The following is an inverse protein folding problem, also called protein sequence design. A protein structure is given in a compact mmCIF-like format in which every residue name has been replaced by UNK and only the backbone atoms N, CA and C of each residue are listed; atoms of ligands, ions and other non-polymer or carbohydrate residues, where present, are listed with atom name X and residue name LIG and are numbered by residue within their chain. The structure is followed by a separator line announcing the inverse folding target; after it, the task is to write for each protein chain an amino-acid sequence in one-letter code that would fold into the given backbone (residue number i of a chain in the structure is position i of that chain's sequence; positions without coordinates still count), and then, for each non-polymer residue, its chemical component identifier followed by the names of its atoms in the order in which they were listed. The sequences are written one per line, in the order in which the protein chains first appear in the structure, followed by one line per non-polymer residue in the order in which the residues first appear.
data_IF_727646273563
#
_entry.id   IF_727646273563
#
_cell.length_a   1.000
_cell.length_b   1.000
_cell.length_c   1.000
_cell.angle_alpha   90.00
_cell.angle_beta   90.00
_cell.angle_gamma   90.00
#
_symmetry.space_group_name_H-M   'P 1'
#
loop_
_entity.id
_entity.type
_entity.pdbx_description
1 polymer ?
#
# COMPACT_ATOMS: atom_id res chain seq x y z
N UNK A 1 3.14 -1.63 -21.14
CA UNK A 1 2.87 -1.22 -19.81
C UNK A 1 3.10 0.05 -18.87
N UNK A 2 2.65 0.05 -18.25
CA UNK A 2 2.78 1.66 -17.53
C UNK A 2 3.15 1.19 -16.24
N UNK A 3 4.20 1.53 -15.62
CA UNK A 3 4.89 0.82 -14.22
C UNK A 3 4.82 2.28 -13.31
N UNK A 4 4.23 1.58 -11.93
CA UNK A 4 4.75 2.95 -10.64
C UNK A 4 5.62 2.49 -9.60
N UNK A 5 6.57 2.99 -9.81
CA UNK A 5 7.87 2.19 -8.98
C UNK A 5 7.22 2.68 -7.37
N UNK A 6 7.97 1.95 -6.06
CA UNK A 6 7.84 2.42 -5.33
C UNK A 6 7.98 1.17 -3.64
N UNK A 7 7.49 1.42 -2.89
CA UNK A 7 6.89 0.34 -1.58
C UNK A 7 5.77 -0.53 -1.99
N UNK A 8 4.84 0.56 -2.60
CA UNK A 8 3.77 -0.12 -3.60
C UNK A 8 3.41 0.22 -4.58
N UNK A 9 3.82 -0.77 -5.80
CA UNK A 9 4.40 -0.37 -7.00
C UNK A 9 2.91 -0.84 -7.71
N UNK A 10 2.44 0.36 -8.62
CA UNK A 10 1.51 -0.14 -9.49
C UNK A 10 1.77 -0.55 -11.19
N UNK A 11 1.13 -1.74 -11.42
CA UNK A 11 1.30 -2.17 -12.91
C UNK A 11 0.27 -2.05 -13.80
N UNK A 12 0.28 -0.98 -14.54
CA UNK A 12 -0.81 -0.97 -15.98
C UNK A 12 -0.57 -1.50 -16.94
N UNK A 13 -1.64 -3.10 -17.16
CA UNK A 13 -1.40 -3.83 -18.46
C UNK A 13 -1.22 -2.50 -19.84
N UNK A 14 -2.33 -2.08 -19.92
CA UNK A 14 -2.20 -0.89 -21.19
C UNK A 14 -2.13 -2.13 -22.56
N UNK A 15 -1.91 -2.08 -23.55
CA UNK A 15 -1.96 -2.84 -24.70
C UNK A 15 -0.87 -4.38 -25.10
N UNK A 16 -0.72 -4.61 -23.49
CA UNK A 16 0.16 -5.52 -23.73
C UNK A 16 -0.66 -6.98 -23.76
N UNK A 17 -0.25 -8.46 -24.41
CA UNK A 17 -0.78 -9.36 -24.74
C UNK A 17 -0.57 -10.41 -23.92
N UNK A 18 0.07 -10.17 -22.87
CA UNK A 18 0.46 -11.29 -22.05
C UNK A 18 -0.46 -11.67 -21.09
N UNK A 19 -0.95 -12.53 -21.02
CA UNK A 19 -1.57 -13.45 -19.80
C UNK A 19 -1.24 -12.80 -18.25
N UNK A 20 -2.43 -13.07 -17.80
CA UNK A 20 -2.43 -12.18 -16.35
C UNK A 20 -1.56 -13.29 -15.44
N UNK A 21 -1.62 -15.05 -15.45
CA UNK A 21 -0.67 -15.99 -15.46
C UNK A 21 1.04 -15.94 -15.39
N UNK A 22 1.07 -15.40 -16.87
CA UNK A 22 2.42 -15.05 -17.00
C UNK A 22 3.29 -13.87 -16.80
N UNK A 23 2.26 -12.98 -16.26
CA UNK A 23 2.77 -11.78 -15.37
C UNK A 23 3.32 -12.22 -13.74
N UNK A 24 2.19 -12.87 -13.42
CA UNK A 24 2.39 -12.72 -12.08
C UNK A 24 3.16 -14.18 -11.52
N UNK A 25 3.45 -14.88 -12.50
CA UNK A 25 4.83 -15.88 -12.77
C UNK A 25 5.73 -15.06 -12.65
N UNK A 26 6.07 -14.48 -12.96
CA UNK A 26 7.21 -13.56 -13.56
C UNK A 26 7.66 -12.78 -12.43
N UNK A 27 6.45 -12.39 -11.92
CA UNK A 27 6.48 -10.90 -10.41
C UNK A 27 6.83 -11.73 -9.13
N UNK A 28 5.63 -13.28 -9.40
CA UNK A 28 6.29 -13.44 -7.54
C UNK A 28 7.96 -14.30 -7.69
N UNK A 29 7.76 -14.49 -6.28
CA UNK A 29 9.40 -13.99 -6.09
C UNK A 29 9.25 -15.59 -5.82
N UNK A 30 10.72 -16.08 -5.92
CA UNK A 30 10.90 -17.42 -5.79
C UNK A 30 11.77 -18.26 -5.01
N UNK A 31 11.59 -17.51 -3.42
CA UNK A 31 12.63 -17.87 -2.37
C UNK A 31 12.47 -17.09 -1.15
N UNK A 32 11.94 -15.83 -1.57
CA UNK A 32 12.42 -14.73 -0.31
C UNK A 32 10.58 -14.08 -0.49
N UNK A 33 9.91 -13.80 1.00
CA UNK A 33 8.64 -12.68 0.99
C UNK A 33 9.28 -11.62 0.64
N UNK A 34 10.01 -10.84 -0.06
CA UNK A 34 10.56 -9.52 -0.26
C UNK A 34 9.15 -8.81 -0.58
N UNK A 35 8.56 -9.26 -2.09
CA UNK A 35 7.17 -9.00 -2.28
C UNK A 35 6.25 -10.04 -2.37
N UNK A 36 4.93 -9.38 -2.32
CA UNK A 36 3.86 -9.71 -2.63
C UNK A 36 2.95 -9.16 -3.80
N UNK A 37 2.89 -9.71 -4.94
CA UNK A 37 2.29 -9.58 -5.99
C UNK A 37 0.67 -10.18 -5.78
N UNK A 38 0.03 -9.16 -6.13
CA UNK A 38 -1.74 -9.68 -6.20
C UNK A 38 -2.24 -8.96 -7.50
N UNK A 39 -3.28 -9.29 -7.87
CA UNK A 39 -4.18 -8.70 -9.08
C UNK A 39 -5.32 -8.13 -8.17
N UNK A 40 -6.56 -7.47 -9.17
CA UNK A 40 -7.34 -6.99 -8.12
C UNK A 40 -8.16 -7.82 -7.95
N UNK A 41 -7.91 -9.12 -7.89
CA UNK A 41 -9.14 -10.29 -7.58
C UNK A 41 -8.58 -11.14 -6.08
N UNK A 42 -6.98 -10.93 -6.08
CA UNK A 42 -6.77 -11.44 -5.15
C UNK A 42 -5.85 -10.47 -3.64
N UNK A 43 -6.03 -9.33 -3.78
CA UNK A 43 -5.55 -8.24 -3.28
C UNK A 43 -6.63 -8.28 -1.93
N UNK A 44 -5.86 -8.90 -0.84
CA UNK A 44 -6.91 -8.50 0.50
C UNK A 44 -8.00 -7.75 0.44
N UNK A 45 -8.94 -8.74 0.80
CA UNK A 45 -9.90 -7.61 1.14
C UNK A 45 -9.73 -6.67 1.95
N UNK A 46 -9.03 -7.07 3.31
CA UNK A 46 -8.74 -5.68 4.05
C UNK A 46 -8.09 -4.19 3.68
N UNK A 47 -7.69 -4.25 2.51
CA UNK A 47 -7.25 -3.39 1.92
C UNK A 47 -7.95 -2.29 0.66
N UNK A 48 -8.87 -2.96 0.79
CA UNK A 48 -10.30 -2.22 0.24
C UNK A 48 -9.48 -1.31 -1.27
N UNK A 49 -8.45 -2.36 -1.81
CA UNK A 49 -7.79 -1.60 -2.43
C UNK A 49 -7.68 -2.28 -4.20
N UNK A 50 -9.08 -2.21 -4.81
CA UNK A 50 -9.66 -2.81 -6.11
C UNK A 50 -10.05 -2.17 -7.07
N UNK A 51 -11.19 -1.66 -6.19
CA UNK A 51 -12.36 -1.69 -7.13
C UNK A 51 -12.18 -0.12 -8.08
N UNK A 52 -11.06 0.69 -7.90
CA UNK A 52 -11.18 1.98 -8.79
C UNK A 52 -10.27 1.41 -10.27
N UNK A 53 -10.27 2.47 -10.94
CA UNK A 53 -10.00 2.30 -12.49
C UNK A 53 -8.06 2.75 -12.24
N UNK A 54 -8.13 3.79 -11.39
CA UNK A 54 -6.42 3.97 -10.73
C UNK A 54 -6.04 3.03 -10.43
N UNK A 55 -6.35 2.04 -9.79
CA UNK A 55 -5.54 0.87 -8.74
C UNK A 55 -4.83 0.26 -10.44
N UNK A 56 -3.39 0.03 -10.37
CA UNK A 56 -3.29 -0.70 -11.33
C UNK A 56 -3.54 -2.55 -11.35
N UNK A 57 -3.43 -2.51 -12.57
CA UNK A 57 -3.52 -3.99 -12.80
C UNK A 57 -3.41 -5.14 -11.82
N UNK A 58 -2.26 -5.09 -11.82
CA UNK A 58 -1.24 -5.65 -10.65
C UNK A 58 -0.65 -4.51 -9.19
N UNK A 59 -0.67 -5.05 -8.43
CA UNK A 59 -0.02 -4.66 -7.55
C UNK A 59 1.23 -5.78 -6.58
N UNK A 60 2.32 -5.20 -6.51
CA UNK A 60 3.53 -5.16 -5.82
C UNK A 60 3.57 -4.52 -4.40
N UNK A 61 3.42 -5.04 -3.41
CA UNK A 61 3.90 -4.85 -2.21
C UNK A 61 5.18 -5.27 -1.68
N UNK A 62 5.61 -4.53 -1.08
CA UNK A 62 7.13 -4.68 -0.83
C UNK A 62 6.78 -4.97 0.85
N UNK A 63 7.69 -5.87 1.35
CA UNK A 63 7.61 -5.47 2.72
C UNK A 63 8.73 -4.61 3.58
N UNK A 64 8.59 -4.39 4.73
CA UNK A 64 9.35 -3.43 5.39
C UNK A 64 10.55 -3.31 4.95
N UNK A 65 11.20 -2.10 4.36
CA UNK A 65 12.62 -1.45 4.15
C UNK A 65 12.58 -1.97 2.47
N UNK A 66 11.44 -2.07 1.69
CA UNK A 66 11.76 -2.91 0.42
C UNK A 66 11.26 -2.25 -0.49
N UNK A 67 12.23 -1.73 -1.57
CA UNK A 67 11.87 -0.64 -2.55
C UNK A 67 12.08 -1.30 -3.84
N UNK A 68 10.96 -0.79 -4.86
CA UNK A 68 11.10 -1.36 -6.41
C UNK A 68 11.61 -0.14 -7.26
N UNK A 69 12.00 -1.00 -8.04
CA UNK A 69 13.19 0.31 -9.00
C UNK A 69 12.65 -0.24 -10.69
N UNK A 70 12.94 0.13 -11.39
CA UNK A 70 12.53 -0.09 -13.03
C UNK A 70 13.87 -0.50 -13.51
N UNK A 71 14.94 0.10 -12.97
CA UNK A 71 16.12 -0.18 -13.92
C UNK A 71 17.32 -0.18 -12.16
N UNK A 72 17.98 -1.18 -12.23
CA UNK A 72 19.00 -1.47 -11.60
C UNK A 72 19.88 0.17 -11.52
N UNK A 73 20.03 1.33 -12.36
CA UNK A 73 21.22 2.24 -12.25
C UNK A 73 20.20 3.45 -11.61
N UNK A 74 18.88 2.95 -11.30
CA UNK A 74 17.91 4.02 -10.04
C UNK A 74 18.11 3.57 -9.13
N UNK A 75 19.12 2.83 -8.40
CA UNK A 75 19.30 2.27 -6.85
C UNK A 75 20.28 2.70 -6.66
N UNK A 76 19.78 3.61 -5.62
CA UNK A 76 20.80 4.40 -4.24
C UNK A 76 21.04 5.91 -4.90
N UNK A 77 20.16 6.20 -5.60
CA UNK A 77 20.15 7.81 -5.56
C UNK A 77 19.17 8.49 -4.63
N UNK A 78 19.63 8.45 -3.49
CA UNK A 78 19.73 8.62 -1.96
C UNK A 78 18.23 8.51 -0.88
N UNK A 79 17.39 6.98 -1.25
CA UNK A 79 16.49 6.44 -0.29
C UNK A 79 16.86 6.59 1.36
N UNK A 80 16.70 7.38 2.30
CA UNK A 80 16.66 7.24 3.60
C UNK A 80 15.78 6.96 4.07
N UNK A 81 14.28 6.58 3.15
CA UNK A 81 13.14 5.84 3.87
C UNK A 81 12.82 6.14 3.23
N UNK A 82 10.76 5.30 3.22
CA UNK A 82 10.01 5.39 2.25
C UNK A 82 8.29 4.77 3.42
N UNK A 83 7.67 5.32 2.93
CA UNK A 83 5.89 4.55 3.88
C UNK A 83 5.20 3.80 2.41
N UNK A 84 3.96 3.50 2.48
CA UNK A 84 3.11 2.77 1.85
C UNK A 84 2.50 1.45 1.77
N UNK A 85 3.61 1.12 2.52
CA UNK A 85 3.65 -0.75 2.58
C UNK A 85 2.22 -1.01 3.51
N UNK A 86 2.02 -2.18 3.57
CA UNK A 86 0.88 -2.55 4.36
C UNK A 86 0.48 -1.75 5.94
N UNK A 87 -0.55 -1.05 5.72
CA UNK A 87 -1.24 -0.37 6.53
C UNK A 87 -1.52 -0.77 8.57
N UNK A 88 -1.49 -2.32 8.48
CA UNK A 88 -1.56 -2.80 10.09
C UNK A 88 0.13 -2.93 10.52
N UNK A 89 1.20 -2.62 9.54
CA UNK A 89 2.81 -2.57 10.05
C UNK A 89 2.64 -1.03 11.28
N UNK A 90 3.11 -1.60 12.57
CA UNK A 90 3.08 -0.52 13.30
C UNK A 90 3.85 0.79 12.43
N UNK A 91 4.74 0.83 11.65
CA UNK A 91 5.61 1.56 11.45
C UNK A 91 4.96 2.32 10.52
N UNK A 92 3.56 2.03 9.75
CA UNK A 92 3.16 2.62 8.81
C UNK A 92 1.61 3.19 10.08
N UNK A 93 1.28 3.45 11.05
CA UNK A 93 0.73 3.57 11.61
C UNK A 93 0.61 4.96 11.95
N UNK A 94 -0.36 5.71 12.04
CA UNK A 94 -0.27 7.46 12.15
C UNK A 94 -0.32 8.01 13.58
N UNK A 95 -0.34 9.11 13.74
CA UNK A 95 -0.80 9.97 15.13
C UNK A 95 -2.13 10.41 15.12
N UNK A 96 -2.77 10.51 15.94
CA UNK A 96 -4.26 11.04 16.35
C UNK A 96 -3.98 11.50 18.13
N UNK A 97 -4.19 12.52 17.84
CA UNK A 97 -4.46 14.03 19.29
C UNK A 97 -5.51 14.69 19.34
N UNK A 98 -5.87 14.88 19.94
CA UNK A 98 -7.17 15.66 20.05
C UNK A 98 -7.69 16.03 21.42
N UNK A 99 -7.66 17.60 21.25
CA UNK A 99 -7.88 18.37 22.51
C UNK A 99 -9.40 19.08 22.24
N UNK A 100 -10.21 19.07 23.49
CA UNK A 100 -11.17 20.10 23.45
C UNK A 100 -12.28 19.52 24.36
N UNK A 101 -13.39 20.57 24.18
CA UNK A 101 -14.62 20.53 25.20
C UNK A 101 -15.10 18.68 25.02
N UNK A 102 -15.53 18.74 23.81
CA UNK A 102 -15.75 17.36 22.81
C UNK A 102 -15.06 16.12 23.64
N UNK A 103 -13.72 15.93 23.96
CA UNK A 103 -13.29 15.20 24.24
C UNK A 103 -12.90 15.11 25.93
N UNK A 104 -12.69 13.83 26.11
CA UNK A 104 -12.68 13.59 27.14
C UNK A 104 -11.02 13.49 27.28
N UNK A 105 -10.57 13.93 28.59
CA UNK A 105 -9.47 14.60 29.58
C UNK A 105 -8.45 13.01 29.27
N UNK A 106 -7.38 13.21 29.21
CA UNK A 106 -6.03 12.17 29.84
C UNK A 106 -6.86 10.91 29.12
N UNK A 107 -7.37 10.62 28.28
CA UNK A 107 -7.66 9.11 27.73
C UNK A 107 -7.32 8.76 26.67
N UNK A 108 -6.49 7.62 26.71
CA UNK A 108 -6.33 6.97 25.74
C UNK A 108 -6.82 6.05 25.18
N UNK A 109 -7.16 6.24 23.22
CA UNK A 109 -8.11 4.76 23.17
C UNK A 109 -7.26 3.36 22.15
N UNK A 110 -7.79 2.63 22.26
CA UNK A 110 -7.32 1.51 21.24
C UNK A 110 -6.78 1.91 19.62
N UNK A 111 -6.45 1.71 18.70
CA UNK A 111 -5.78 1.93 17.51
C UNK A 111 -7.22 1.76 16.73
N UNK A 112 -7.30 2.82 15.44
CA UNK A 112 -8.64 2.84 15.01
C UNK A 112 -8.65 3.11 13.70
N UNK A 113 -9.15 2.89 12.52
CA UNK A 113 -8.97 3.19 11.16
C UNK A 113 -8.94 5.08 10.91
N UNK A 114 -8.32 5.48 10.27
CA UNK A 114 -8.68 6.95 10.13
C UNK A 114 -9.79 7.56 8.93
N UNK A 115 -10.57 6.27 8.38
CA UNK A 115 -11.74 6.26 8.37
C UNK A 115 -12.71 6.81 9.14
N UNK A 116 -12.77 6.60 10.50
CA UNK A 116 -13.50 7.00 11.40
C UNK A 116 -13.68 8.38 11.70
N UNK A 117 -12.82 9.05 11.28
CA UNK A 117 -12.27 10.56 11.47
C UNK A 117 -13.50 11.34 10.98
N UNK A 118 -14.39 10.98 9.50
CA UNK A 118 -15.80 11.59 9.15
C UNK A 118 -16.73 11.47 10.10
N UNK A 119 -16.73 10.18 10.63
CA UNK A 119 -17.80 10.18 11.28
C UNK A 119 -17.54 11.43 12.83
N UNK A 120 -16.76 11.36 13.07
CA UNK A 120 -16.27 12.30 14.18
C UNK A 120 -16.56 13.50 14.02
N UNK A 121 -16.11 13.90 13.41
CA UNK A 121 -16.46 15.45 12.30
C UNK A 121 -17.90 15.99 11.96
N UNK A 122 -18.67 14.45 11.67
CA UNK A 122 -19.75 15.09 11.24
C UNK A 122 -21.04 15.06 12.35
N UNK A 123 -21.02 14.34 13.39
CA UNK A 123 -21.86 14.58 14.51
C UNK A 123 -21.79 15.60 15.08
N UNK A 124 -23.62 15.44 15.03
CA UNK A 124 -23.89 16.79 15.33
C UNK A 124 -24.24 16.71 16.88
#
# INVERSE_FOLDING_TARGET
MVIITGANSLIFRNSTTLKDEEIMSALTCKGTDHVRVFNKTTVPVRFHYSKSKRIGDFIVTGQRDEYTYLHRADIGKNHIGDHGYDNIELDMHTVMFAQGPSFKKRTVLPPFTNVEYMNLWTSK
#
